data_IF_788519115516
#
_entry.id   IF_788519115516
#
_cell.length_a   1.000
_cell.length_b   1.000
_cell.length_c   1.000
_cell.angle_alpha   90.00
_cell.angle_beta   90.00
_cell.angle_gamma   90.00
#
_symmetry.space_group_name_H-M   'P 1'
#
loop_
_entity.id
_entity.type
_entity.pdbx_description
1 polymer ?
#
# COMPACT_ATOMS: atom_id res chain seq x y z
N UNK A 1 -47.44 19.63 8.06
CA UNK A 1 -45.91 19.65 8.93
C UNK A 1 -46.16 18.36 9.47
N UNK A 2 -44.88 17.66 8.69
CA UNK A 2 -44.57 16.17 8.83
C UNK A 2 -43.02 16.26 9.24
N UNK A 3 -42.21 16.64 10.49
CA UNK A 3 -41.28 16.85 10.58
C UNK A 3 -40.27 15.02 11.34
N UNK A 4 -39.76 14.34 9.55
CA UNK A 4 -39.01 13.70 10.31
C UNK A 4 -37.94 13.46 11.15
N UNK A 5 -38.00 12.65 11.85
CA UNK A 5 -36.91 13.09 13.42
C UNK A 5 -35.98 11.89 13.53
N UNK A 6 -35.11 11.63 12.54
CA UNK A 6 -33.75 11.25 12.84
C UNK A 6 -32.47 12.07 11.66
N UNK A 7 -31.75 12.34 12.75
CA UNK A 7 -30.88 12.57 11.68
C UNK A 7 -30.06 11.51 10.78
N UNK A 8 -29.43 11.63 9.75
CA UNK A 8 -28.77 11.24 8.73
C UNK A 8 -27.67 10.26 9.38
N UNK A 9 -27.42 9.35 9.93
CA UNK A 9 -25.82 8.86 10.50
C UNK A 9 -24.96 9.11 9.84
N UNK A 10 -24.04 10.37 10.14
CA UNK A 10 -22.49 10.89 9.86
C UNK A 10 -22.24 8.91 10.06
N UNK A 11 -21.98 8.03 10.01
CA UNK A 11 -20.63 6.97 10.00
C UNK A 11 -19.40 7.58 9.82
N UNK A 12 -18.31 7.25 9.91
CA UNK A 12 -16.77 7.37 9.79
C UNK A 12 -16.47 7.47 8.58
N UNK A 13 -16.87 8.58 7.83
CA UNK A 13 -15.98 8.88 6.33
C UNK A 13 -14.69 8.08 6.24
N UNK A 14 -14.89 6.96 5.84
CA UNK A 14 -13.60 6.44 5.55
C UNK A 14 -12.01 7.49 4.81
N UNK A 15 -11.32 7.02 5.48
CA UNK A 15 -9.91 8.14 5.07
C UNK A 15 -9.86 7.55 3.84
N UNK A 16 -9.64 8.88 2.84
CA UNK A 16 -9.58 8.64 1.41
C UNK A 16 -8.63 7.74 1.12
N UNK A 17 -8.70 7.08 0.37
CA UNK A 17 -7.52 5.63 0.09
C UNK A 17 -6.25 6.28 -0.18
N UNK A 18 -5.26 6.39 0.24
CA UNK A 18 -4.32 7.04 -0.35
C UNK A 18 -3.52 6.28 -1.45
N UNK A 19 -3.54 6.37 -2.34
CA UNK A 19 -2.85 5.41 -3.31
C UNK A 19 -1.40 5.11 -2.94
N UNK A 20 -1.13 4.01 -2.54
CA UNK A 20 0.47 3.67 -2.04
C UNK A 20 0.99 3.02 -2.89
N UNK A 21 2.50 3.14 -3.15
CA UNK A 21 3.20 2.47 -4.30
C UNK A 21 3.23 1.26 -3.47
N UNK A 22 3.22 0.64 -2.42
CA UNK A 22 3.24 -1.02 -2.17
C UNK A 22 1.47 -1.34 -1.48
N UNK A 23 1.83 -2.52 -2.32
CA UNK A 23 0.72 -3.98 -1.99
C UNK A 23 1.53 -4.90 -1.13
N UNK A 24 0.36 -5.92 -0.26
CA UNK A 24 0.83 -6.69 0.10
C UNK A 24 -0.10 -7.97 -0.50
N UNK A 25 0.69 -9.54 -0.26
CA UNK A 25 -0.34 -10.50 -0.41
C UNK A 25 0.34 -11.67 0.17
N UNK A 26 -0.82 -12.96 0.57
CA UNK A 26 -0.24 -13.52 1.60
C UNK A 26 0.02 -14.68 0.59
N UNK A 27 1.41 -15.16 0.40
CA UNK A 27 1.47 -16.82 0.18
C UNK A 27 0.60 -17.54 0.11
N UNK A 28 0.34 -18.67 -0.22
CA UNK A 28 0.08 -20.08 0.13
C UNK A 28 1.30 -20.75 1.30
N UNK A 29 0.79 -20.97 2.58
CA UNK A 29 1.48 -21.86 2.83
C UNK A 29 1.60 -23.10 2.50
N UNK A 30 2.35 -23.80 2.28
CA UNK A 30 2.49 -25.40 2.30
C UNK A 30 2.43 -26.53 3.84
N UNK A 31 1.66 -27.40 3.87
CA UNK A 31 1.60 -28.04 5.09
C UNK A 31 3.34 -29.07 5.48
N UNK A 32 3.51 -28.82 4.11
CA UNK A 32 4.54 -29.82 4.04
C UNK A 32 6.19 -28.65 4.09
N UNK A 33 5.77 -27.98 4.63
CA UNK A 33 6.96 -26.81 4.36
C UNK A 33 7.74 -26.61 5.10
N UNK A 34 9.07 -26.92 5.49
CA UNK A 34 10.53 -27.39 6.29
C UNK A 34 10.57 -25.97 7.42
N UNK A 35 9.43 -24.62 7.12
CA UNK A 35 10.21 -23.71 8.42
C UNK A 35 8.63 -22.85 8.17
N UNK A 36 7.83 -22.16 9.03
CA UNK A 36 6.67 -21.25 9.80
C UNK A 36 6.85 -20.21 8.25
N UNK A 37 5.82 -20.11 7.48
CA UNK A 37 6.23 -19.45 6.00
C UNK A 37 5.49 -17.83 6.93
N UNK A 38 6.34 -16.77 6.43
CA UNK A 38 5.78 -15.58 6.53
C UNK A 38 4.59 -14.91 5.91
N UNK A 39 3.64 -14.57 6.57
CA UNK A 39 2.25 -14.91 6.16
C UNK A 39 2.19 -13.54 4.75
N UNK A 40 2.77 -12.50 5.04
CA UNK A 40 2.92 -11.49 4.60
C UNK A 40 3.72 -11.00 3.85
N UNK A 41 3.72 -10.65 2.50
CA UNK A 41 4.89 -10.65 1.76
C UNK A 41 4.48 -8.81 0.81
N UNK A 42 5.13 -7.80 1.20
CA UNK A 42 5.24 -6.09 0.77
C UNK A 42 5.98 -6.44 -0.75
N UNK A 43 5.33 -5.37 -1.54
CA UNK A 43 6.20 -5.51 -2.92
C UNK A 43 5.70 -3.45 -3.05
N UNK A 44 6.69 -3.53 -3.66
CA UNK A 44 6.47 -2.01 -4.81
C UNK A 44 5.61 -2.10 -5.71
N UNK A 45 4.75 -1.67 -6.06
CA UNK A 45 4.28 -1.03 -7.29
C UNK A 45 4.16 0.32 -8.15
N UNK A 46 5.29 -0.10 -8.98
CA UNK A 46 5.92 1.85 -9.28
C UNK A 46 4.80 2.06 -10.18
N UNK A 47 4.58 4.01 -9.61
CA UNK A 47 3.56 4.70 -10.34
C UNK A 47 3.33 4.29 -11.73
N UNK A 48 4.84 3.56 -12.48
CA UNK A 48 4.79 3.75 -14.10
C UNK A 48 4.17 2.66 -14.30
N UNK A 49 3.46 1.40 -13.68
CA UNK A 49 2.74 0.38 -14.01
C UNK A 49 1.22 1.19 -14.29
N UNK A 50 0.99 2.12 -13.52
CA UNK A 50 -0.51 2.80 -13.67
C UNK A 50 -0.92 4.03 -14.74
N UNK A 51 0.48 4.46 -15.15
CA UNK A 51 0.68 5.53 -16.11
C UNK A 51 0.71 4.50 -17.83
N UNK A 52 -0.10 4.68 -18.29
CA UNK A 52 -0.31 4.01 -19.75
C UNK A 52 0.32 4.76 -20.36
N UNK A 53 0.35 5.90 -20.34
CA UNK A 53 1.20 6.72 -21.88
C UNK A 53 1.66 7.67 -21.15
N UNK A 54 2.77 8.81 -21.65
CA UNK A 54 3.60 9.53 -20.85
C UNK A 54 2.89 11.04 -21.97
N UNK A 55 2.36 11.62 -21.03
CA UNK A 55 1.26 12.64 -21.59
C UNK A 55 2.63 13.54 -22.28
N UNK A 56 2.59 14.71 -23.34
CA UNK A 56 3.19 15.87 -23.51
C UNK A 56 3.46 16.89 -22.19
N UNK A 57 4.18 17.33 -22.47
CA UNK A 57 4.57 18.14 -21.43
C UNK A 57 4.07 18.26 -19.67
N UNK A 58 4.44 16.59 -19.21
CA UNK A 58 4.43 16.04 -18.39
C UNK A 58 5.48 17.19 -17.31
N UNK A 59 5.47 17.31 -15.84
CA UNK A 59 6.33 18.23 -14.86
C UNK A 59 7.51 17.38 -14.91
N UNK A 60 8.46 17.91 -14.67
CA UNK A 60 10.13 17.81 -14.38
C UNK A 60 10.88 18.58 -13.40
N UNK A 61 11.16 17.47 -13.03
CA UNK A 61 12.44 18.23 -11.87
C UNK A 61 13.10 18.73 -12.50
N UNK A 62 13.78 19.61 -11.96
CA UNK A 62 15.49 20.67 -12.61
C UNK A 62 16.62 19.46 -12.61
N UNK A 63 17.10 19.11 -13.36
CA UNK A 63 17.92 18.50 -13.97
C UNK A 63 18.92 17.84 -12.27
N UNK A 64 19.61 18.86 -11.71
CA UNK A 64 20.40 18.20 -10.20
C UNK A 64 19.44 17.62 -9.29
N UNK A 65 17.96 17.61 -9.28
CA UNK A 65 16.85 16.92 -8.54
C UNK A 65 16.72 15.84 -9.31
N UNK A 66 16.73 15.55 -10.35
CA UNK A 66 16.21 14.47 -11.49
C UNK A 66 17.22 13.65 -11.21
N UNK A 67 18.38 14.08 -10.65
CA UNK A 67 19.84 12.67 -10.88
C UNK A 67 19.74 12.28 -8.79
N UNK A 68 19.58 13.09 -8.59
CA UNK A 68 19.39 12.49 -7.11
C UNK A 68 18.05 12.07 -6.82
N UNK A 69 16.77 11.86 -7.30
CA UNK A 69 15.80 11.33 -7.18
C UNK A 69 15.87 9.83 -8.35
N UNK A 70 16.73 9.82 -9.18
CA UNK A 70 16.32 8.78 -10.25
C UNK A 70 15.56 8.66 -10.67
N UNK A 71 14.90 9.90 -11.22
CA UNK A 71 14.02 10.00 -12.07
C UNK A 71 13.33 11.53 -12.33
N UNK A 72 13.20 11.95 -14.07
CA UNK A 72 13.03 12.95 -14.24
C UNK A 72 11.48 13.63 -14.11
N UNK A 73 10.88 12.47 -13.69
CA UNK A 73 9.14 13.32 -13.79
C UNK A 73 8.45 13.07 -12.24
N UNK A 74 8.70 13.79 -11.55
CA UNK A 74 7.67 13.23 -10.14
C UNK A 74 6.44 12.42 -10.19
N UNK A 75 6.16 12.80 -11.14
CA UNK A 75 4.66 11.42 -11.43
C UNK A 75 5.45 10.14 -11.22
N UNK A 76 6.51 9.75 -11.34
CA UNK A 76 7.17 8.39 -11.78
C UNK A 76 7.93 8.07 -10.40
N UNK A 77 8.36 9.42 -9.28
CA UNK A 77 9.20 9.15 -8.32
C UNK A 77 8.33 8.34 -6.84
N UNK A 78 9.26 7.14 -7.16
CA UNK A 78 8.29 5.65 -5.62
C UNK A 78 9.63 5.59 -4.99
N UNK A 79 9.45 6.18 -3.77
CA UNK A 79 10.49 6.16 -2.51
C UNK A 79 10.54 5.18 -2.51
N UNK A 80 11.83 4.68 -2.18
CA UNK A 80 12.98 3.10 -1.85
C UNK A 80 13.24 3.11 -0.56
N UNK A 81 12.08 2.82 0.43
CA UNK A 81 12.22 2.63 1.97
C UNK A 81 13.15 1.53 2.30
N UNK A 82 13.57 0.65 1.88
CA UNK A 82 14.32 -0.61 2.18
C UNK A 82 13.64 -1.54 2.85
N UNK A 83 14.26 -2.47 3.38
CA UNK A 83 13.70 -3.65 4.46
C UNK A 83 13.33 -3.33 5.53
N UNK A 84 13.45 -2.35 6.21
CA UNK A 84 13.50 -1.70 6.93
C UNK A 84 12.19 -1.07 7.25
N UNK A 85 11.09 -0.62 6.53
CA UNK A 85 10.03 -1.07 6.82
C UNK A 85 8.98 -1.94 8.22
N UNK A 86 9.00 -1.25 9.54
CA UNK A 86 8.04 -1.96 10.13
C UNK A 86 6.85 -2.58 9.79
N UNK A 87 6.92 -3.67 9.36
CA UNK A 87 5.24 -4.42 8.28
C UNK A 87 4.32 -3.78 10.07
N UNK A 88 3.88 -2.54 9.94
CA UNK A 88 2.34 -2.46 10.84
C UNK A 88 1.98 -3.90 10.96
N UNK A 89 2.38 -5.00 11.76
CA UNK A 89 1.76 -6.37 11.84
C UNK A 89 0.61 -6.20 12.33
N UNK A 90 -0.55 -5.50 11.62
CA UNK A 90 -1.87 -6.12 11.50
C UNK A 90 -2.20 -7.49 11.70
N UNK A 91 -2.55 -8.08 12.53
CA UNK A 91 -3.26 -9.59 12.85
C UNK A 91 -1.53 -10.42 13.29
N UNK A 92 -1.15 -10.21 14.44
CA UNK A 92 -0.41 -11.31 15.14
C UNK A 92 -1.64 -11.51 15.95
N UNK A 93 -1.71 -13.01 15.76
CA UNK A 93 -2.09 -14.34 16.57
C UNK A 93 -2.73 -15.45 15.36
N UNK A 94 -1.43 -16.14 15.86
CA UNK A 94 -2.64 -17.71 15.56
C UNK A 94 -2.07 -18.56 16.62
N UNK A 95 -2.60 -17.84 17.62
CA UNK A 95 -2.94 -18.95 19.00
C UNK A 95 -3.87 -19.37 18.67
N UNK A 96 -4.36 -20.43 17.74
CA UNK A 96 -5.28 -21.26 17.87
C UNK A 96 -5.41 -21.59 19.34
N UNK A 97 -6.81 -22.20 20.06
CA UNK A 97 -6.59 -23.11 21.46
C UNK A 97 -6.36 -24.59 20.57
N UNK A 98 -5.08 -24.77 21.46
CA UNK A 98 -4.93 -26.41 21.37
C UNK A 98 -5.31 -27.21 22.18
N UNK A 99 -6.85 -27.72 21.22
CA UNK A 99 -7.84 -28.71 22.21
C UNK A 99 -7.02 -30.09 22.09
N UNK A 100 -6.60 -30.46 23.78
CA UNK A 100 -6.17 -31.15 24.70
C UNK A 100 -7.59 -31.55 24.88
#
# INVERSE_FOLDING_TARGET
MWKHPYPPYMGPIAPPMRHTNFKTWRPYASPFDPCPAERVKAYNTPPNLYLGFQPPNLPQYPPREALRRGTLWPALFSPYEGYNRPVEREGESCDGPSSH
#
